data_IF_681535805271
#
_entry.id   IF_681535805271
#
_cell.length_a   1.000
_cell.length_b   1.000
_cell.length_c   1.000
_cell.angle_alpha   90.00
_cell.angle_beta   90.00
_cell.angle_gamma   90.00
#
_symmetry.space_group_name_H-M   'P 1'
#
loop_
_entity.id
_entity.type
_entity.pdbx_description
1 polymer ?
#
# COMPACT_ATOMS: atom_id res chain seq x y z
N UNK A 1 -5.14 -4.70 -17.29
CA UNK A 1 -6.27 -5.49 -16.15
C UNK A 1 -6.30 -4.22 -15.11
N UNK A 2 -7.45 -3.60 -15.10
CA UNK A 2 -7.28 -2.58 -14.00
C UNK A 2 -7.32 -2.92 -12.98
N UNK A 3 -6.67 -3.39 -12.12
CA UNK A 3 -6.46 -3.84 -10.45
C UNK A 3 -7.55 -2.88 -9.45
N UNK A 4 -8.37 -3.17 -9.04
CA UNK A 4 -9.06 -2.74 -8.86
C UNK A 4 -9.16 -2.26 -6.95
N UNK A 5 -9.21 -1.01 -7.15
CA UNK A 5 -8.74 -0.06 -6.00
C UNK A 5 -9.80 -0.48 -4.77
N UNK A 6 -9.65 -1.15 -3.69
CA UNK A 6 -9.82 -1.65 -2.49
C UNK A 6 -10.21 -0.58 -1.60
N UNK A 7 -9.19 0.28 -0.95
CA UNK A 7 -9.33 1.36 -0.24
C UNK A 7 -8.14 2.05 -0.34
N UNK A 8 -8.72 3.32 -0.14
CA UNK A 8 -7.60 4.65 -0.20
C UNK A 8 -8.03 4.94 1.21
N UNK A 9 -6.24 5.64 1.74
CA UNK A 9 -6.26 6.67 2.98
C UNK A 9 -5.36 7.73 3.15
N UNK A 10 -4.96 8.72 4.23
CA UNK A 10 -3.97 8.87 4.27
C UNK A 10 -3.36 8.80 5.62
N UNK A 11 -2.04 8.39 5.37
CA UNK A 11 -1.19 7.76 7.07
C UNK A 11 -0.07 8.89 7.17
N UNK A 12 -0.03 10.07 8.29
CA UNK A 12 0.88 10.56 7.88
C UNK A 12 1.28 11.30 6.93
N UNK A 13 0.27 11.65 6.33
CA UNK A 13 0.71 12.50 5.04
C UNK A 13 0.98 11.98 3.69
N UNK A 14 1.01 10.57 3.83
CA UNK A 14 1.60 10.24 2.77
C UNK A 14 -0.14 9.45 2.31
N UNK A 15 -0.62 9.48 0.89
CA UNK A 15 -1.19 8.63 0.07
C UNK A 15 -1.23 7.38 0.25
N UNK A 16 -2.20 6.64 0.64
CA UNK A 16 -1.74 5.40 0.79
C UNK A 16 -2.83 4.43 -0.42
N UNK A 17 -2.51 3.52 -1.20
CA UNK A 17 -3.83 3.29 -1.99
C UNK A 17 -3.39 1.24 -1.82
N UNK A 18 -4.38 0.76 -1.63
CA UNK A 18 -4.85 -0.91 -1.89
C UNK A 18 -5.55 -1.34 -2.82
N UNK A 19 -4.65 -1.92 -4.08
CA UNK A 19 -5.26 -2.53 -4.68
C UNK A 19 -5.73 -4.58 -4.93
N UNK A 20 -6.43 -4.78 -5.50
CA UNK A 20 -6.56 -6.07 -5.70
C UNK A 20 -7.05 -6.46 -6.89
N UNK A 21 -5.28 -7.42 -7.75
CA UNK A 21 -5.79 -7.80 -9.07
C UNK A 21 -6.58 -8.67 -9.39
N UNK A 22 -7.13 -9.38 -8.13
CA UNK A 22 -8.36 -10.77 -8.47
C UNK A 22 -8.96 -11.16 -7.31
N UNK A 23 -10.45 -10.67 -7.01
CA UNK A 23 -11.01 -9.91 -6.07
C UNK A 23 -11.82 -11.13 -5.82
N UNK A 24 -12.22 -11.98 -6.84
CA UNK A 24 -12.61 -13.20 -6.28
C UNK A 24 -12.00 -14.12 -5.68
N UNK A 25 -11.17 -14.25 -5.58
CA UNK A 25 -10.23 -15.91 -5.36
C UNK A 25 -9.80 -15.10 -3.46
N UNK A 26 -9.89 -13.82 -3.08
CA UNK A 26 -9.92 -13.08 -1.50
C UNK A 26 -8.48 -14.00 -1.07
N UNK A 27 -7.09 -13.56 -1.86
CA UNK A 27 -5.79 -14.28 -1.44
C UNK A 27 -5.08 -12.83 -1.46
N UNK A 28 -4.42 -12.73 0.00
CA UNK A 28 -3.23 -11.68 -0.28
C UNK A 28 -2.36 -11.33 -1.25
N UNK A 29 -2.07 -12.44 -1.76
CA UNK A 29 -0.77 -11.57 -3.10
C UNK A 29 -1.49 -11.09 -4.33
N UNK A 30 -3.12 -11.16 -3.97
CA UNK A 30 -3.28 -10.62 -5.17
C UNK A 30 -3.70 -8.99 -4.81
N UNK A 31 -2.82 -8.81 -3.62
CA UNK A 31 -3.49 -7.60 -3.27
C UNK A 31 -1.97 -6.70 -3.26
N UNK A 32 -2.10 -5.26 -3.68
CA UNK A 32 -0.76 -4.45 -3.34
C UNK A 32 -0.55 -3.31 -2.53
N UNK A 33 -0.02 -2.90 -2.20
CA UNK A 33 -0.01 -1.74 -1.09
C UNK A 33 0.95 -1.09 -1.70
N UNK A 34 0.37 0.42 -2.12
CA UNK A 34 1.13 1.65 -2.69
C UNK A 34 1.29 2.44 -2.23
N UNK A 35 2.46 3.13 -1.85
CA UNK A 35 2.63 4.11 -0.52
C UNK A 35 2.95 5.06 -1.72
N UNK A 36 2.66 6.55 -1.53
CA UNK A 36 2.96 7.66 -2.45
C UNK A 36 4.11 8.64 -1.88
N UNK A 37 5.46 8.09 -2.09
CA UNK A 37 6.09 9.63 -0.94
C UNK A 37 6.80 10.41 -2.00
N UNK A 38 5.76 11.97 -2.04
CA UNK A 38 6.61 12.89 -3.02
C UNK A 38 7.83 13.77 -2.41
N UNK A 39 8.01 13.41 -1.43
CA UNK A 39 9.50 14.03 -0.53
C UNK A 39 10.52 13.23 -0.60
N UNK A 40 10.27 11.82 -0.83
CA UNK A 40 11.62 10.66 -1.23
C UNK A 40 12.13 10.25 0.19
N UNK A 41 11.49 10.76 1.51
CA UNK A 41 12.32 10.37 2.77
C UNK A 41 11.92 9.31 3.01
N UNK A 42 10.28 8.68 3.27
CA UNK A 42 10.11 7.80 3.64
C UNK A 42 11.23 6.34 3.63
N UNK A 43 11.21 5.78 5.30
CA UNK A 43 12.24 4.91 5.22
C UNK A 43 11.58 3.77 5.09
N UNK A 44 12.26 2.63 5.18
CA UNK A 44 11.78 1.01 6.08
C UNK A 44 11.59 1.22 7.23
N UNK A 45 11.55 1.75 8.07
CA UNK A 45 10.80 1.76 9.35
C UNK A 45 9.76 1.98 9.01
N UNK A 46 9.40 3.20 8.60
CA UNK A 46 7.93 3.92 8.47
C UNK A 46 7.09 3.40 7.56
N UNK A 47 7.99 2.34 6.58
CA UNK A 47 7.43 1.78 5.60
C UNK A 47 6.68 0.41 6.66
N UNK A 48 7.36 -0.14 7.20
CA UNK A 48 6.59 -1.30 8.04
C UNK A 48 5.80 -0.60 9.21
N UNK A 49 6.06 0.83 9.62
CA UNK A 49 5.00 1.13 10.21
C UNK A 49 3.87 1.08 9.84
N UNK A 50 3.61 1.45 8.59
CA UNK A 50 2.16 1.64 8.00
C UNK A 50 1.85 0.25 7.29
N UNK A 51 2.86 -0.84 7.20
CA UNK A 51 2.33 -2.11 6.83
C UNK A 51 1.13 -2.58 8.05
N UNK A 52 1.68 -2.42 9.24
CA UNK A 52 1.33 -3.10 10.57
C UNK A 52 -0.03 -2.14 10.87
N UNK A 53 0.04 -0.66 10.44
CA UNK A 53 -1.41 0.32 10.70
C UNK A 53 -2.70 -0.65 9.49
N UNK A 54 -1.96 -0.69 8.54
CA UNK A 54 -2.94 -1.40 7.85
C UNK A 54 -3.48 -2.60 7.97
N UNK A 55 -2.34 -3.48 8.33
CA UNK A 55 -2.92 -4.94 8.93
C UNK A 55 -4.07 -4.68 10.47
N UNK A 56 -3.57 -3.74 11.05
CA UNK A 56 -4.41 -3.67 12.35
C UNK A 56 -5.88 -2.84 12.44
N UNK A 57 -5.96 -2.08 10.99
CA UNK A 57 -7.19 -1.41 11.24
C UNK A 57 -8.24 -2.54 9.99
N UNK A 58 -7.53 -3.38 9.20
CA UNK A 58 -8.25 -4.40 8.77
C UNK A 58 -8.40 -3.98 7.30
N UNK A 59 -7.41 -2.55 6.21
CA UNK A 59 -7.38 -2.71 5.02
C UNK A 59 -6.46 -3.99 4.37
N UNK A 60 -5.47 -4.78 4.69
CA UNK A 60 -4.49 -5.64 4.41
C UNK A 60 -5.37 -6.81 5.62
N UNK A 61 -5.01 -8.10 4.86
CA UNK A 61 -5.19 -9.48 5.69
C UNK A 61 -4.00 -10.26 6.02
N UNK A 62 -3.11 -9.89 5.52
CA UNK A 62 -0.79 -10.28 5.40
C UNK A 62 -0.39 -9.53 6.16
N UNK A 63 0.54 -9.09 6.40
CA UNK A 63 1.61 -7.83 6.36
C UNK A 63 2.55 -8.59 5.78
N UNK A 64 2.52 -9.82 4.82
CA UNK A 64 3.73 -10.02 3.59
C UNK A 64 2.91 -9.41 2.51
N UNK A 65 1.16 -8.55 2.00
CA UNK A 65 0.73 -8.22 1.83
C UNK A 65 2.16 -7.15 0.43
N UNK A 66 2.43 -7.49 -0.69
CA UNK A 66 3.56 -6.43 -1.59
C UNK A 66 2.85 -5.00 -1.28
N UNK A 67 4.13 -4.07 -0.67
CA UNK A 67 4.07 -3.14 -0.48
C UNK A 67 4.85 -2.08 -0.99
N UNK A 68 4.94 -1.45 -2.24
CA UNK A 68 5.53 -1.05 -3.35
C UNK A 68 5.31 1.11 -2.93
N UNK A 69 7.02 1.58 -2.63
CA UNK A 69 6.78 2.57 -2.57
C UNK A 69 7.03 3.63 -3.58
N UNK A 70 6.25 4.67 -3.98
CA UNK A 70 6.09 5.30 -5.23
C UNK A 70 6.78 6.65 -5.04
N UNK A 71 8.39 6.89 -5.89
CA UNK A 71 8.85 7.87 -5.16
C UNK A 71 8.33 8.84 -6.24
N UNK A 72 8.06 10.22 -5.30
CA UNK A 72 8.18 11.87 -6.74
C UNK A 72 8.80 11.64 -7.63
N UNK A 73 10.46 11.47 -7.84
CA UNK A 73 11.65 11.42 -8.34
C UNK A 73 10.98 9.99 -9.71
N UNK A 74 10.21 9.24 -9.25
CA UNK A 74 9.97 8.38 -10.92
C UNK A 74 8.95 9.15 -11.52
N UNK A 75 8.54 10.16 -11.38
CA UNK A 75 8.10 10.61 -12.26
C UNK A 75 8.31 12.18 -13.34
N UNK A 76 9.65 12.24 -12.55
CA UNK A 76 10.30 13.72 -12.97
C UNK A 76 10.76 13.09 -14.48
#
# INVERSE_FOLDING_TARGET
>A
MDEGLLYDTVVNGLLIEVYDSNPEENFWENRTVYVYDCLSDLTDKERDIIVNYLYSEGFIDDRRTRCEVIRGEDYL
#
